data_IF_676549600982
#
_entry.id   IF_676549600982
#
_cell.length_a   1.000
_cell.length_b   1.000
_cell.length_c   1.000
_cell.angle_alpha   90.00
_cell.angle_beta   90.00
_cell.angle_gamma   90.00
#
_symmetry.space_group_name_H-M   'P 1'
#
loop_
_entity.id
_entity.type
_entity.pdbx_description
1 polymer ?
#
# COMPACT_ATOMS: atom_id res chain seq x y z
N UNK A 1 -45.49 -0.88 -13.51
CA UNK A 1 -43.57 -0.30 -12.97
C UNK A 1 -42.96 -1.66 -12.06
N UNK A 2 -42.10 -1.71 -12.99
CA UNK A 2 -41.08 -2.74 -12.20
C UNK A 2 -40.19 -2.88 -11.05
N UNK A 3 -40.59 -3.12 -10.13
CA UNK A 3 -39.78 -2.93 -8.68
C UNK A 3 -38.55 -3.32 -8.87
N UNK A 4 -37.66 -2.12 -9.06
CA UNK A 4 -36.25 -2.41 -8.43
C UNK A 4 -35.89 -3.53 -6.99
N UNK A 5 -35.39 -4.59 -7.46
CA UNK A 5 -34.79 -4.52 -6.21
C UNK A 5 -33.35 -4.48 -6.32
N UNK A 6 -32.90 -4.83 -4.69
CA UNK A 6 -31.47 -4.47 -4.57
C UNK A 6 -30.64 -5.69 -4.74
N UNK A 7 -29.44 -5.25 -5.06
CA UNK A 7 -28.59 -5.76 -6.17
C UNK A 7 -26.37 -5.65 -5.27
N UNK A 8 -26.71 -6.70 -5.24
CA UNK A 8 -25.21 -6.36 -4.65
C UNK A 8 -23.95 -6.54 -5.80
N UNK A 9 -22.98 -5.82 -6.01
CA UNK A 9 -21.94 -6.29 -6.69
C UNK A 9 -21.03 -7.62 -6.61
N UNK A 10 -21.42 -8.19 -7.18
CA UNK A 10 -20.35 -9.82 -7.10
C UNK A 10 -18.84 -10.13 -7.83
N UNK A 11 -17.63 -10.63 -7.14
CA UNK A 11 -16.76 -10.12 -7.67
C UNK A 11 -16.34 -8.93 -7.76
N UNK A 12 -16.40 -7.98 -6.83
CA UNK A 12 -15.41 -6.76 -6.82
C UNK A 12 -14.25 -7.28 -6.27
N UNK A 13 -13.43 -6.06 -6.21
CA UNK A 13 -11.76 -5.75 -5.43
C UNK A 13 -12.09 -4.08 -4.95
N UNK A 14 -11.31 -4.24 -4.15
CA UNK A 14 -11.51 -3.20 -2.73
C UNK A 14 -10.09 -2.66 -2.96
N UNK A 15 -9.65 -1.39 -3.42
CA UNK A 15 -8.59 -0.71 -3.32
C UNK A 15 -8.28 0.55 -2.42
N UNK A 16 -7.01 0.69 -1.46
CA UNK A 16 -7.14 1.67 -0.71
C UNK A 16 -6.02 2.39 -1.00
N UNK A 17 -6.24 3.85 -1.51
CA UNK A 17 -5.36 4.33 -2.35
C UNK A 17 -5.40 6.21 -1.53
N UNK A 18 -4.02 6.22 -1.50
CA UNK A 18 -3.37 6.98 -1.07
C UNK A 18 -2.44 7.98 -1.47
N UNK A 19 -2.65 9.62 -1.25
CA UNK A 19 -1.68 10.48 -2.49
C UNK A 19 -1.15 11.00 -1.50
N UNK A 20 0.38 11.25 -1.91
CA UNK A 20 1.78 11.96 -0.99
C UNK A 20 1.73 12.89 -2.20
N UNK A 21 1.66 14.59 -1.56
CA UNK A 21 2.93 15.38 -1.56
C UNK A 21 4.11 15.05 -0.84
N UNK A 22 5.56 15.35 -1.88
CA UNK A 22 6.25 15.39 -0.87
C UNK A 22 6.89 16.78 -0.62
N UNK A 23 8.03 16.57 0.38
CA UNK A 23 8.88 18.14 0.27
C UNK A 23 9.82 18.15 -0.63
N UNK A 24 9.60 19.72 -1.27
CA UNK A 24 10.52 19.77 -2.31
C UNK A 24 11.95 19.29 -2.69
N UNK A 25 11.82 18.32 -3.49
CA UNK A 25 13.32 17.94 -3.97
C UNK A 25 13.35 16.49 -3.49
N UNK A 26 12.42 15.68 -2.72
CA UNK A 26 12.16 14.64 -1.86
C UNK A 26 12.19 13.32 -2.53
N UNK A 27 11.47 14.00 -3.19
CA UNK A 27 10.63 12.88 -4.72
C UNK A 27 11.34 11.55 -5.18
N UNK A 28 12.69 11.95 -5.78
CA UNK A 28 13.45 11.08 -5.90
C UNK A 28 14.67 10.06 -4.90
N UNK A 29 14.40 10.51 -3.52
CA UNK A 29 15.28 9.51 -2.43
C UNK A 29 13.84 9.25 -1.73
N UNK A 30 12.89 9.47 -1.96
CA UNK A 30 11.39 9.08 -1.44
C UNK A 30 11.47 7.24 -1.89
N UNK A 31 11.27 7.35 -3.62
CA UNK A 31 11.41 6.59 -4.48
C UNK A 31 12.65 5.51 -4.58
N UNK A 32 14.42 6.04 -3.77
CA UNK A 32 15.17 5.18 -3.93
C UNK A 32 14.50 4.42 -2.81
N UNK A 33 14.46 5.06 -1.56
CA UNK A 33 13.61 4.18 -0.09
C UNK A 33 12.86 3.14 -0.76
N UNK A 34 11.74 3.63 -1.02
CA UNK A 34 11.01 2.26 -1.36
C UNK A 34 11.51 1.34 -1.89
N UNK A 35 12.45 1.55 -3.25
CA UNK A 35 12.59 0.00 -4.14
C UNK A 35 14.06 -0.25 -3.52
N UNK A 36 14.81 0.26 -2.90
CA UNK A 36 15.73 -0.47 -2.51
C UNK A 36 15.78 -1.09 -0.50
N UNK A 37 15.16 -0.55 -0.33
CA UNK A 37 13.96 -0.78 1.45
C UNK A 37 12.79 -1.59 1.22
N UNK A 38 11.83 -1.16 0.68
CA UNK A 38 10.88 -1.65 1.37
C UNK A 38 10.36 -2.34 0.26
N UNK A 39 10.43 -2.28 -1.12
CA UNK A 39 10.26 -3.63 -2.01
C UNK A 39 11.07 -5.09 -1.45
N UNK A 40 12.16 -5.19 -1.18
CA UNK A 40 12.55 -6.09 -0.61
C UNK A 40 12.53 -6.50 0.37
N UNK A 41 11.97 -5.92 1.27
CA UNK A 41 11.18 -6.51 2.64
C UNK A 41 10.29 -7.21 2.12
N UNK A 42 9.56 -6.65 1.74
CA UNK A 42 7.77 -6.87 1.04
C UNK A 42 8.40 -8.50 0.53
N UNK A 43 9.75 -8.80 -0.25
CA UNK A 43 9.55 -9.63 -0.76
C UNK A 43 9.76 -10.82 0.01
N UNK A 44 10.62 -10.70 1.56
CA UNK A 44 11.84 -10.91 1.87
C UNK A 44 10.58 -11.88 2.61
N UNK A 45 9.42 -10.73 3.08
CA UNK A 45 8.21 -11.22 3.72
C UNK A 45 7.17 -11.92 3.33
N UNK A 46 6.80 -12.14 1.98
CA UNK A 46 6.05 -12.29 0.93
C UNK A 46 4.72 -11.64 1.07
N UNK A 47 4.78 -10.51 1.44
CA UNK A 47 3.87 -9.63 1.49
C UNK A 47 3.23 -8.62 0.51
N UNK A 48 2.19 -8.07 0.10
CA UNK A 48 2.01 -6.80 -0.82
C UNK A 48 2.96 -6.38 -1.03
N UNK A 49 2.98 -5.52 -2.48
CA UNK A 49 3.59 -4.40 -2.81
C UNK A 49 2.46 -3.41 -3.25
N UNK A 50 2.67 -2.27 -2.85
CA UNK A 50 1.38 -1.42 -3.76
C UNK A 50 1.67 -0.58 -5.30
N UNK A 51 0.42 -0.56 -6.01
CA UNK A 51 0.84 -0.06 -7.05
C UNK A 51 1.54 1.57 -6.29
N UNK A 52 2.49 1.93 -7.37
CA UNK A 52 2.66 3.22 -6.89
C UNK A 52 2.72 4.15 -8.65
N UNK A 53 1.97 5.27 -8.31
CA UNK A 53 1.65 6.07 -9.72
C UNK A 53 2.41 7.46 -9.55
N UNK A 54 3.16 7.89 -10.41
CA UNK A 54 3.95 9.05 -10.48
C UNK A 54 3.30 10.14 -11.27
N UNK A 55 2.70 10.93 -10.29
CA UNK A 55 2.18 11.88 -10.84
C UNK A 55 2.95 13.09 -11.50
N UNK A 56 2.10 13.54 -12.53
CA UNK A 56 3.68 14.63 -13.41
C UNK A 56 3.32 15.50 -13.29
N UNK A 57 1.88 16.37 -12.81
CA UNK A 57 0.79 17.44 -12.55
C UNK A 57 0.08 17.20 -11.32
N UNK A 58 -0.23 18.79 -10.57
CA UNK A 58 -1.68 18.75 -9.50
C UNK A 58 -0.64 18.76 -8.86
N UNK A 59 -1.60 18.82 -7.27
CA UNK A 59 -0.94 18.74 -5.55
C UNK A 59 -0.31 17.95 -4.96
N UNK A 60 -0.22 16.51 -5.99
CA UNK A 60 0.37 14.98 -5.23
C UNK A 60 1.69 14.68 -6.14
N UNK A 61 2.28 14.04 -5.58
CA UNK A 61 3.38 13.93 -6.23
C UNK A 61 2.90 12.23 -6.73
N UNK A 62 2.82 11.53 -5.95
CA UNK A 62 2.53 10.16 -6.11
C UNK A 62 0.83 10.01 -5.30
N UNK A 63 0.57 8.60 -5.99
CA UNK A 63 -0.48 8.06 -5.26
C UNK A 63 0.07 6.30 -5.38
N UNK A 64 -0.14 5.56 -4.34
CA UNK A 64 -0.46 4.23 -3.68
C UNK A 64 -1.37 3.63 -3.56
N UNK A 65 -1.88 2.50 -4.10
CA UNK A 65 -2.95 2.02 -4.23
C UNK A 65 -2.64 0.39 -4.08
N UNK A 66 -3.34 -0.01 -3.13
CA UNK A 66 -3.37 -1.14 -1.37
C UNK A 66 -4.51 -1.72 -2.33
N UNK A 67 -4.54 -3.26 -2.28
CA UNK A 67 -5.40 -4.19 -2.31
C UNK A 67 -5.70 -4.63 -0.79
N UNK A 68 -7.40 -4.60 -0.78
CA UNK A 68 -8.12 -4.80 0.46
C UNK A 68 -8.43 -6.32 0.32
N UNK A 69 -7.36 -7.09 0.82
CA UNK A 69 -7.75 -8.78 0.47
C UNK A 69 -9.25 -9.18 1.21
N UNK A 70 -9.67 -8.55 2.28
CA UNK A 70 -10.22 -9.10 2.85
C UNK A 70 -11.44 -7.97 2.59
N UNK A 71 -11.28 -7.08 1.64
CA UNK A 71 -12.59 -6.26 1.76
C UNK A 71 -12.30 -5.03 2.73
N UNK A 72 -13.34 -4.15 3.03
CA UNK A 72 -13.34 -3.35 3.99
C UNK A 72 -12.87 -3.41 5.18
N UNK A 73 -12.77 -4.93 5.80
CA UNK A 73 -12.80 -5.39 7.02
C UNK A 73 -10.96 -5.33 7.30
N UNK A 74 -10.02 -5.34 6.11
CA UNK A 74 -9.07 -4.83 5.82
C UNK A 74 -8.18 -3.86 6.59
N UNK A 75 -9.29 -2.62 7.09
CA UNK A 75 -9.02 -1.35 7.29
C UNK A 75 -9.40 -1.76 8.93
N UNK A 76 -9.98 -2.52 9.34
CA UNK A 76 -10.21 -2.88 11.09
C UNK A 76 -8.87 -2.77 11.74
N UNK A 77 -8.03 -3.46 11.24
CA UNK A 77 -6.43 -3.98 12.10
C UNK A 77 -5.41 -2.43 12.42
N UNK A 78 -5.69 -1.65 12.80
CA UNK A 78 -4.49 -1.05 13.36
C UNK A 78 -2.96 -1.33 13.29
N UNK A 79 -2.99 -2.93 13.22
CA UNK A 79 -1.45 -3.62 12.46
C UNK A 79 -1.69 -4.99 12.28
N UNK A 80 -1.55 -5.30 11.21
CA UNK A 80 -2.21 -6.48 10.19
C UNK A 80 -1.34 -7.58 10.58
N UNK A 81 -1.46 -8.91 10.33
CA UNK A 81 -0.35 -9.80 10.16
C UNK A 81 0.28 -9.94 9.51
N UNK A 82 0.08 -9.37 8.07
CA UNK A 82 1.45 -9.13 7.03
C UNK A 82 1.74 -8.16 7.23
N UNK A 83 1.66 -6.91 8.33
CA UNK A 83 2.20 -5.73 8.67
C UNK A 83 3.03 -5.78 9.52
N UNK A 84 3.29 -6.79 10.44
CA UNK A 84 3.91 -7.41 11.27
C UNK A 84 5.07 -8.25 10.55
N UNK A 85 4.93 -9.07 9.60
CA UNK A 85 5.76 -9.70 8.63
C UNK A 85 6.12 -9.07 7.57
N UNK A 86 6.34 -7.81 7.54
CA UNK A 86 7.01 -6.89 6.94
C UNK A 86 7.79 -6.06 7.59
N UNK A 87 7.37 -5.87 9.10
CA UNK A 87 8.26 -5.10 10.06
C UNK A 87 9.21 -5.69 10.49
N UNK A 88 9.25 -7.14 10.24
CA UNK A 88 10.28 -8.25 10.91
C UNK A 88 11.00 -8.40 9.98
N UNK A 89 10.51 -8.62 8.64
CA UNK A 89 11.86 -8.49 7.38
C UNK A 89 12.85 -7.37 7.10
N UNK A 90 11.81 -6.29 7.09
CA UNK A 90 12.66 -4.71 7.02
C UNK A 90 13.44 -4.72 8.27
N UNK A 91 13.11 -4.75 9.41
CA UNK A 91 14.13 -4.48 10.55
C UNK A 91 15.29 -5.55 10.74
N UNK A 92 15.11 -6.38 10.09
CA UNK A 92 16.24 -7.41 9.78
C UNK A 92 17.25 -6.82 8.58
N UNK A 93 16.14 -6.55 7.78
CA UNK A 93 16.99 -6.04 6.31
C UNK A 93 18.31 -4.83 6.65
N UNK A 94 17.47 -3.48 8.12
CA UNK A 94 18.14 -2.53 8.23
C UNK A 94 18.88 -2.86 9.25
N UNK A 95 19.62 -3.97 9.86
CA UNK A 95 20.44 -4.57 11.08
C UNK A 95 20.10 -3.99 12.39
N UNK A 96 18.84 -3.46 12.68
CA UNK A 96 18.02 -3.13 13.59
C UNK A 96 17.56 -4.38 14.61
N UNK A 97 18.01 -5.69 14.24
CA UNK A 97 17.53 -6.98 15.42
C UNK A 97 18.88 -7.04 15.88
N UNK A 98 19.08 -7.07 16.84
CA UNK A 98 20.10 -7.30 18.10
C UNK A 98 19.86 -9.22 18.23
#
# INVERSE_FOLDING_TARGET
MQKKKPKNLTNVEYLSITYTDFKPGKVDRAMEIITNHYFPASKTAGTQVPYIIRLQSGEWDMATAWTLKEGYSSMEWDISAEGIKWMEAFNKQAGIEK
#
